data_IF_698160710673
#
_entry.id   IF_698160710673
#
_cell.length_a   1.000
_cell.length_b   1.000
_cell.length_c   1.000
_cell.angle_alpha   90.00
_cell.angle_beta   90.00
_cell.angle_gamma   90.00
#
_symmetry.space_group_name_H-M   'P 1'
#
loop_
_entity.id
_entity.type
_entity.pdbx_description
1 polymer ?
#
# COMPACT_ATOMS: atom_id res chain seq x y z
N UNK A 1 6.94 28.58 -5.05
CA UNK A 1 7.51 28.97 -6.80
C UNK A 1 7.05 28.07 -7.11
N UNK A 2 8.50 27.04 -7.10
CA UNK A 2 8.21 25.49 -8.15
C UNK A 2 6.98 24.96 -8.78
N UNK A 3 5.65 24.62 -7.19
CA UNK A 3 4.68 24.02 -7.44
C UNK A 3 4.08 24.80 -8.15
N UNK A 4 3.53 26.20 -8.54
CA UNK A 4 3.04 27.03 -9.44
C UNK A 4 3.22 26.65 -11.29
N UNK A 5 4.83 26.65 -11.24
CA UNK A 5 5.35 26.26 -12.73
C UNK A 5 4.67 24.73 -13.24
N UNK A 6 4.83 23.46 -12.28
CA UNK A 6 4.03 22.46 -12.88
C UNK A 6 2.61 22.51 -12.37
N UNK A 7 2.14 23.75 -12.01
CA UNK A 7 0.53 23.14 -12.37
C UNK A 7 0.09 23.95 -13.29
N UNK A 8 0.48 25.42 -13.47
CA UNK A 8 0.29 25.79 -15.17
C UNK A 8 0.67 25.08 -16.35
N UNK A 9 2.09 24.13 -16.47
CA UNK A 9 2.52 23.06 -17.40
C UNK A 9 1.08 21.98 -17.72
N UNK A 10 1.26 22.14 -16.78
CA UNK A 10 0.00 20.12 -16.45
C UNK A 10 -1.25 21.25 -17.50
N UNK A 11 -2.14 21.50 -16.99
CA UNK A 11 -3.09 22.16 -17.38
C UNK A 11 -2.81 23.01 -18.86
N UNK A 12 -1.92 23.39 -19.63
CA UNK A 12 -1.59 23.70 -20.66
C UNK A 12 -1.42 22.28 -21.77
N UNK A 13 -0.65 21.70 -21.07
CA UNK A 13 -0.57 19.99 -21.80
C UNK A 13 -2.22 19.33 -21.61
N UNK A 14 -3.08 19.61 -20.63
CA UNK A 14 -3.74 18.94 -20.10
C UNK A 14 -5.27 19.48 -21.99
N UNK A 15 -5.23 20.44 -22.04
CA UNK A 15 -5.75 21.93 -22.72
C UNK A 15 -5.60 21.25 -24.54
N UNK A 16 -4.26 21.38 -24.24
CA UNK A 16 -3.66 20.75 -25.81
C UNK A 16 -3.90 19.42 -26.08
N UNK A 17 -4.11 18.42 -25.46
CA UNK A 17 -4.59 17.07 -25.56
C UNK A 17 -6.59 17.08 -25.91
N UNK A 18 -7.05 18.12 -25.42
CA UNK A 18 -8.29 17.71 -25.30
C UNK A 18 -8.40 19.13 -26.75
N UNK A 19 -7.84 19.75 -27.17
CA UNK A 19 -8.13 20.76 -28.36
C UNK A 19 -7.19 19.81 -29.73
N UNK A 20 -6.92 19.36 -29.44
CA UNK A 20 -6.17 17.82 -29.74
C UNK A 20 -7.00 16.72 -30.73
N UNK A 21 -8.31 16.48 -30.32
CA UNK A 21 -9.40 15.82 -30.42
C UNK A 21 -9.04 14.40 -29.67
N UNK A 22 -7.96 14.32 -28.52
CA UNK A 22 -7.36 13.07 -27.91
C UNK A 22 -8.70 12.77 -26.66
N UNK A 23 -9.05 11.09 -26.43
CA UNK A 23 -9.85 10.68 -26.29
C UNK A 23 -9.99 11.33 -24.66
N UNK A 24 -11.35 11.57 -24.45
CA UNK A 24 -10.83 11.95 -22.68
C UNK A 24 -11.09 10.61 -22.15
N UNK A 25 -11.27 9.69 -22.42
CA UNK A 25 -11.06 8.11 -21.63
C UNK A 25 -9.47 7.91 -21.23
N UNK A 26 -8.76 8.33 -22.69
CA UNK A 26 -7.96 7.71 -22.77
C UNK A 26 -6.49 9.00 -21.62
N UNK A 27 -7.10 10.33 -21.67
CA UNK A 27 -6.48 10.80 -20.96
C UNK A 27 -6.64 10.27 -19.34
N UNK A 28 -8.15 10.38 -18.96
CA UNK A 28 -8.96 9.84 -17.59
C UNK A 28 -8.12 8.72 -17.12
N UNK A 29 -7.50 7.57 -18.43
CA UNK A 29 -6.93 6.29 -17.86
C UNK A 29 -5.45 6.64 -17.40
N UNK A 30 -4.76 7.83 -18.13
CA UNK A 30 -3.33 8.13 -17.89
C UNK A 30 -3.36 8.36 -16.55
N UNK A 31 -4.31 9.32 -16.00
CA UNK A 31 -4.74 10.20 -14.40
C UNK A 31 -4.36 8.74 -13.64
N UNK A 32 -5.07 7.81 -13.84
CA UNK A 32 -5.28 6.67 -12.83
C UNK A 32 -4.03 6.05 -12.62
N UNK A 33 -3.70 5.76 -14.21
CA UNK A 33 -2.16 4.98 -14.36
C UNK A 33 -0.97 5.89 -12.64
N UNK A 34 -0.59 6.94 -13.29
CA UNK A 34 -0.13 7.87 -12.95
C UNK A 34 -0.09 8.55 -11.06
N UNK A 35 -1.72 8.22 -10.69
CA UNK A 35 -1.57 8.46 -9.51
C UNK A 35 -1.30 7.23 -8.47
N UNK A 36 -1.13 5.67 -9.63
CA UNK A 36 -0.60 4.58 -8.58
C UNK A 36 1.15 4.74 -8.90
N UNK A 37 1.48 4.78 -10.18
CA UNK A 37 2.65 4.75 -10.84
C UNK A 37 3.75 5.94 -9.28
N UNK A 38 3.79 7.40 -9.90
CA UNK A 38 4.08 8.30 -9.51
C UNK A 38 3.94 8.93 -8.00
N UNK A 39 2.56 9.00 -7.24
CA UNK A 39 2.02 9.33 -6.23
C UNK A 39 1.64 8.20 -5.11
N UNK A 40 1.32 6.77 -5.56
CA UNK A 40 0.93 5.33 -4.39
C UNK A 40 0.78 6.19 -3.50
N UNK A 41 1.56 5.95 -2.19
CA UNK A 41 0.52 5.99 -1.04
C UNK A 41 1.14 7.25 -0.37
N UNK A 42 2.05 7.94 -1.17
CA UNK A 42 2.51 9.68 -0.94
C UNK A 42 1.26 10.50 -0.52
N UNK A 43 0.24 10.54 -1.70
CA UNK A 43 -0.95 10.58 -1.38
C UNK A 43 -2.16 10.42 -2.09
N UNK A 44 -3.05 8.97 -1.27
CA UNK A 44 -3.46 7.75 -1.67
C UNK A 44 -5.10 8.59 -2.08
N UNK A 45 -5.96 9.73 -1.84
CA UNK A 45 -6.47 10.44 -2.20
C UNK A 45 -6.71 10.77 -3.52
N UNK A 46 -4.92 11.05 -4.34
CA UNK A 46 -5.51 11.36 -5.73
C UNK A 46 -6.10 10.41 -6.65
N UNK A 47 -5.41 8.78 -6.60
CA UNK A 47 -6.19 7.78 -6.69
C UNK A 47 -7.58 8.12 -7.18
N UNK A 48 -8.33 7.96 -5.88
CA UNK A 48 -10.02 8.37 -5.90
C UNK A 48 -10.01 9.45 -6.63
N UNK A 49 -9.59 10.59 -6.42
CA UNK A 49 -9.87 11.91 -7.84
C UNK A 49 -9.51 11.12 -9.11
N UNK A 50 -9.00 10.87 -9.56
CA UNK A 50 -8.99 10.51 -10.44
C UNK A 50 -9.45 9.26 -11.15
N UNK A 51 -9.87 8.37 -10.49
CA UNK A 51 -11.01 7.43 -10.65
C UNK A 51 -12.15 8.06 -10.59
N UNK A 52 -12.55 9.21 -9.73
CA UNK A 52 -14.01 10.05 -10.07
C UNK A 52 -13.76 10.87 -11.12
N UNK A 53 -12.95 11.64 -11.18
CA UNK A 53 -12.91 12.24 -12.67
C UNK A 53 -13.26 11.16 -13.93
N UNK A 54 -12.69 10.09 -13.68
CA UNK A 54 -13.11 8.76 -14.93
C UNK A 54 -14.55 8.35 -15.67
N UNK A 55 -14.98 8.51 -13.91
CA UNK A 55 -16.59 7.98 -13.85
C UNK A 55 -17.16 9.55 -14.63
N UNK A 56 -17.01 10.53 -13.95
CA UNK A 56 -17.47 11.83 -14.55
C UNK A 56 -17.14 11.98 -16.24
N UNK A 57 -16.43 11.64 -16.66
CA UNK A 57 -15.86 11.45 -18.08
C UNK A 57 -17.20 10.97 -18.83
N UNK A 58 -17.26 9.74 -18.45
CA UNK A 58 -18.60 8.91 -18.97
C UNK A 58 -19.90 9.26 -18.08
N UNK A 59 -20.28 9.40 -17.29
CA UNK A 59 -21.57 10.22 -16.90
C UNK A 59 -22.06 11.49 -17.61
N UNK A 60 -21.17 12.42 -17.66
CA UNK A 60 -21.63 14.07 -18.11
C UNK A 60 -20.91 13.91 -19.47
N UNK A 61 -19.67 13.39 -20.00
CA UNK A 61 -19.02 13.87 -20.95
C UNK A 61 -18.24 14.96 -21.41
N UNK A 62 -17.95 15.30 -22.72
CA UNK A 62 -17.24 16.79 -23.23
C UNK A 62 -18.68 17.23 -23.73
N UNK A 63 -18.28 18.85 -23.17
CA UNK A 63 -17.17 19.75 -22.93
C UNK A 63 -17.49 19.84 -21.86
N UNK A 64 -17.92 19.54 -20.67
CA UNK A 64 -17.92 19.62 -19.26
C UNK A 64 -17.24 18.70 -18.20
N UNK A 65 -16.77 17.80 -18.92
CA UNK A 65 -16.13 16.62 -18.04
C UNK A 65 -14.38 17.47 -18.69
N UNK A 66 -14.41 18.03 -18.94
CA UNK A 66 -13.43 19.20 -18.78
C UNK A 66 -12.45 19.64 -17.37
N UNK A 67 -13.66 19.92 -16.95
CA UNK A 67 -13.73 20.65 -15.36
C UNK A 67 -13.14 19.05 -14.74
N UNK A 68 -13.54 18.16 -14.42
CA UNK A 68 -13.24 17.10 -13.96
C UNK A 68 -12.03 16.13 -14.34
N UNK A 69 -11.22 16.71 -15.47
CA UNK A 69 -10.02 16.34 -16.16
C UNK A 69 -8.84 17.21 -15.17
N UNK A 70 -9.62 18.59 -15.47
CA UNK A 70 -8.47 20.18 -14.82
C UNK A 70 -8.37 19.30 -13.36
N UNK A 71 -9.54 19.15 -12.28
CA UNK A 71 -9.32 18.90 -11.14
C UNK A 71 -8.25 17.53 -10.77
N UNK A 72 -8.30 16.37 -11.79
CA UNK A 72 -7.76 15.60 -11.31
C UNK A 72 -5.94 15.95 -11.66
N UNK A 73 -5.89 16.10 -12.86
CA UNK A 73 -4.59 16.85 -13.00
C UNK A 73 -3.95 17.91 -12.48
N UNK A 74 -4.82 18.64 -11.87
CA UNK A 74 -3.98 19.60 -10.87
C UNK A 74 -3.69 18.59 -9.34
N UNK A 75 -4.72 17.98 -9.02
CA UNK A 75 -4.45 17.06 -7.55
C UNK A 75 -3.55 16.17 -8.00
N UNK A 76 -3.07 15.45 -9.00
CA UNK A 76 -1.61 14.89 -9.47
C UNK A 76 -0.69 15.56 -10.00
N UNK A 77 -0.92 17.08 -10.13
CA UNK A 77 0.60 17.96 -10.50
C UNK A 77 1.14 18.82 -8.89
N UNK A 78 -0.28 18.62 -8.05
CA UNK A 78 0.02 19.28 -6.90
C UNK A 78 1.08 18.05 -5.57
N UNK A 79 0.48 16.87 -6.02
CA UNK A 79 0.52 16.32 -4.95
C UNK A 79 1.83 15.72 -4.50
N UNK A 80 3.14 15.24 -3.27
CA UNK A 80 4.03 14.87 -3.52
C UNK A 80 4.33 13.59 -4.56
N UNK A 81 5.68 13.04 -4.50
CA UNK A 81 5.88 11.81 -5.34
C UNK A 81 6.36 11.18 -4.86
N UNK A 82 6.03 9.76 -4.93
CA UNK A 82 6.56 8.41 -4.56
C UNK A 82 6.52 7.54 -6.08
N UNK A 83 7.43 6.74 -6.38
CA UNK A 83 7.24 5.39 -7.10
C UNK A 83 7.08 4.19 -6.25
N UNK A 84 7.45 3.84 -4.75
CA UNK A 84 7.79 2.90 -4.20
C UNK A 84 6.68 1.86 -4.35
N UNK A 85 5.50 2.07 -4.85
CA UNK A 85 4.19 1.02 -4.94
C UNK A 85 4.58 0.61 -6.24
N UNK A 86 5.33 0.99 -7.58
CA UNK A 86 5.85 0.53 -8.42
C UNK A 86 6.91 -0.56 -8.64
N UNK A 87 7.97 0.01 -7.68
CA UNK A 87 9.19 -0.67 -7.65
C UNK A 87 8.85 -1.97 -6.37
N UNK A 88 7.90 -1.87 -5.32
CA UNK A 88 7.42 -3.09 -4.46
C UNK A 88 7.16 -3.62 -5.44
N UNK A 89 6.05 -3.92 -6.36
CA UNK A 89 5.41 -4.69 -7.26
C UNK A 89 6.26 -5.49 -8.14
N UNK A 90 7.39 -4.47 -8.68
CA UNK A 90 7.98 -5.09 -9.75
C UNK A 90 9.01 -5.77 -9.27
N UNK A 91 9.52 -5.88 -7.81
CA UNK A 91 10.31 -6.82 -7.26
C UNK A 91 9.38 -7.61 -6.77
N UNK A 92 8.48 -7.77 -6.14
CA UNK A 92 8.02 -9.26 -6.07
C UNK A 92 7.31 -9.71 -7.32
N UNK A 93 7.31 -9.05 -8.27
CA UNK A 93 6.99 -9.77 -9.76
C UNK A 93 8.28 -10.55 -10.17
N UNK A 94 9.33 -9.67 -9.83
CA UNK A 94 10.95 -10.75 -10.41
C UNK A 94 10.73 -11.72 -9.43
N UNK A 95 10.73 -11.56 -8.11
CA UNK A 95 10.92 -12.90 -7.31
C UNK A 95 10.09 -14.46 -7.70
N UNK A 96 9.30 -13.89 -8.11
CA UNK A 96 8.16 -15.05 -8.34
C UNK A 96 8.45 -15.60 -9.53
N UNK A 97 9.21 -14.67 -10.43
CA UNK A 97 9.62 -14.77 -12.28
C UNK A 97 10.78 -15.50 -12.25
N UNK A 98 11.93 -15.65 -10.91
CA UNK A 98 12.71 -16.59 -10.51
C UNK A 98 12.28 -17.50 -9.97
N UNK A 99 10.93 -17.59 -9.30
CA UNK A 99 10.88 -19.69 -9.25
C UNK A 99 11.07 -19.00 -7.20
N UNK A 100 11.34 -18.16 -6.40
CA UNK A 100 11.21 -17.51 -5.31
C UNK A 100 9.89 -18.08 -5.03
N UNK A 101 9.95 -18.34 -3.52
CA UNK A 101 9.15 -18.01 -2.76
C UNK A 101 8.04 -19.29 -2.51
N UNK A 102 8.69 -20.22 -3.16
CA UNK A 102 7.45 -21.75 -2.80
C UNK A 102 6.23 -21.65 -2.92
N UNK A 103 5.84 -23.04 -1.52
CA UNK A 103 4.50 -23.26 -1.80
C UNK A 103 4.46 -22.11 -0.38
N UNK A 104 2.84 -21.65 -0.25
CA UNK A 104 1.91 -20.66 0.74
C UNK A 104 2.59 -21.79 2.44
N UNK A 105 3.08 -21.14 3.47
CA UNK A 105 3.26 -21.77 4.20
C UNK A 105 1.84 -22.42 4.90
N UNK A 106 2.22 -24.12 5.02
CA UNK A 106 0.86 -24.39 5.82
C UNK A 106 0.20 -24.43 6.78
N UNK A 107 0.13 -23.37 7.75
CA UNK A 107 -0.42 -22.58 8.89
C UNK A 107 -1.30 -21.35 7.98
N UNK A 108 -1.03 -21.42 6.99
CA UNK A 108 -1.87 -20.21 6.09
C UNK A 108 -3.30 -20.61 5.23
N UNK A 109 -2.84 -22.45 5.01
CA UNK A 109 -3.37 -23.27 4.19
C UNK A 109 -5.07 -23.00 4.08
N UNK A 110 -5.84 -23.11 3.34
CA UNK A 110 -7.33 -23.51 4.01
C UNK A 110 -7.53 -24.75 4.42
N UNK A 111 -8.11 -24.87 5.54
CA UNK A 111 -8.23 -25.79 6.45
C UNK A 111 -10.06 -26.31 6.34
N UNK A 112 -10.56 -25.77 5.67
CA UNK A 112 -12.19 -26.08 5.55
C UNK A 112 -12.18 -27.51 4.94
N UNK A 113 -11.59 -28.28 4.60
CA UNK A 113 -11.82 -29.45 3.64
C UNK A 113 -11.48 -30.98 4.90
N UNK A 114 -11.84 -31.86 4.78
CA UNK A 114 -11.89 -32.88 5.76
C UNK A 114 -10.38 -33.71 5.79
N UNK A 115 -9.60 -33.41 4.53
CA UNK A 115 -8.36 -33.86 4.84
C UNK A 115 -7.11 -32.43 5.31
N UNK A 116 -7.60 -32.02 5.77
CA UNK A 116 -6.85 -30.44 5.45
C UNK A 116 -5.40 -30.88 6.95
N UNK A 117 -6.40 -31.34 8.13
CA UNK A 117 -5.82 -31.58 9.31
C UNK A 117 -4.33 -32.60 8.83
N UNK A 118 -4.59 -34.11 7.72
CA UNK A 118 -4.00 -34.58 7.78
C UNK A 118 -2.40 -34.01 6.86
N UNK A 119 -2.61 -33.14 6.24
CA UNK A 119 -1.68 -32.41 5.88
C UNK A 119 -1.37 -31.21 6.24
N UNK A 120 -1.53 -31.37 7.40
CA UNK A 120 -1.04 -30.64 8.20
C UNK A 120 -1.39 -28.89 7.63
N UNK A 121 -2.51 -28.77 7.21
CA UNK A 121 -2.46 -27.46 6.57
C UNK A 121 -3.85 -26.37 7.71
N UNK A 122 -3.50 -25.63 7.96
CA UNK A 122 -4.21 -24.23 9.29
C UNK A 122 -3.71 -24.54 10.75
N UNK A 123 -2.94 -25.86 10.70
CA UNK A 123 -2.30 -26.15 12.11
C UNK A 123 -1.54 -25.05 12.53
N UNK A 124 -1.89 -24.24 13.69
CA UNK A 124 -0.89 -23.18 14.36
C UNK A 124 -1.03 -21.88 13.63
N UNK A 125 -2.38 -22.01 13.16
CA UNK A 125 -2.72 -19.83 12.61
C UNK A 125 -3.46 -19.82 13.67
N UNK A 126 -2.71 -18.65 13.90
CA UNK A 126 -2.69 -17.78 14.61
C UNK A 126 -3.58 -16.27 14.00
N UNK A 127 -4.97 -16.10 15.03
CA UNK A 127 -5.87 -15.34 14.14
C UNK A 127 -6.06 -14.33 14.98
N UNK A 128 -5.30 -12.95 13.76
CA UNK A 128 -4.97 -11.57 14.16
C UNK A 128 -5.54 -10.81 15.29
N UNK A 129 -7.36 -11.42 15.01
CA UNK A 129 -7.80 -10.28 15.95
C UNK A 129 -8.18 -10.72 17.66
N UNK A 130 -7.40 -12.16 17.65
CA UNK A 130 -7.17 -12.48 18.78
C UNK A 130 -5.69 -11.85 19.39
N UNK A 131 -5.18 -11.04 19.14
CA UNK A 131 -3.99 -10.13 19.50
C UNK A 131 -3.97 -8.87 19.74
N UNK A 132 -3.29 -8.32 20.79
CA UNK A 132 -3.25 -6.58 20.37
C UNK A 132 -2.98 -5.89 19.00
N UNK A 133 -3.55 -4.44 18.81
CA UNK A 133 -3.71 -4.00 17.66
C UNK A 133 -3.64 -5.04 16.57
N UNK A 134 -4.58 -6.25 16.20
CA UNK A 134 -4.89 -6.74 15.12
C UNK A 134 -3.20 -7.31 14.42
N UNK A 135 -2.64 -7.88 15.31
CA UNK A 135 -1.44 -8.16 14.69
C UNK A 135 -1.15 -9.23 15.31
N UNK A 136 -0.91 -10.48 14.51
CA UNK A 136 -0.64 -12.01 15.38
C UNK A 136 0.96 -12.12 14.83
N UNK A 137 1.74 -12.79 15.52
CA UNK A 137 3.26 -12.90 15.33
C UNK A 137 3.27 -14.30 14.59
N UNK A 138 3.16 -14.26 13.52
CA UNK A 138 3.70 -15.39 12.70
C UNK A 138 4.05 -14.95 11.19
N UNK A 139 4.72 -15.89 11.05
CA UNK A 139 5.65 -15.73 9.54
C UNK A 139 4.35 -15.71 8.22
N UNK A 140 4.36 -14.75 7.18
CA UNK A 140 3.33 -14.72 6.30
C UNK A 140 3.91 -15.07 5.00
N UNK A 141 5.00 -15.00 4.94
CA UNK A 141 5.91 -14.82 3.42
C UNK A 141 6.88 -16.61 3.31
N UNK A 142 7.03 -17.74 2.51
CA UNK A 142 7.96 -18.67 2.48
C UNK A 142 9.18 -18.41 2.74
N UNK A 143 9.55 -19.49 3.62
CA UNK A 143 11.19 -18.99 4.46
C UNK A 143 11.95 -18.66 3.60
N UNK A 144 12.22 -18.97 2.34
CA UNK A 144 13.47 -18.13 1.45
C UNK A 144 13.02 -16.44 1.19
N UNK A 145 11.52 -16.14 1.36
CA UNK A 145 11.79 -14.57 1.48
C UNK A 145 10.97 -14.24 2.84
N UNK A 146 11.05 -14.52 3.75
CA UNK A 146 10.96 -13.88 5.22
C UNK A 146 11.82 -12.78 5.92
N UNK A 147 12.59 -12.09 5.33
CA UNK A 147 13.44 -11.46 5.38
C UNK A 147 13.34 -10.23 4.42
N UNK A 148 12.40 -10.58 3.24
CA UNK A 148 12.18 -9.88 1.97
C UNK A 148 11.37 -8.87 2.53
N UNK A 149 11.59 -7.33 2.20
CA UNK A 149 11.02 -5.99 2.24
C UNK A 149 10.91 -5.25 0.66
N UNK A 150 9.70 -5.66 0.07
CA UNK A 150 9.51 -5.27 -0.97
C UNK A 150 8.55 -3.55 -1.16
N UNK A 151 7.84 -3.40 0.13
CA UNK A 151 7.83 -1.92 0.36
C UNK A 151 8.24 -1.25 0.83
N UNK A 152 8.89 0.01 0.48
CA UNK A 152 10.03 0.67 1.22
C UNK A 152 9.32 2.23 1.20
N UNK A 153 8.53 3.07 2.60
CA UNK A 153 8.14 4.11 1.75
C UNK A 153 8.88 5.15 1.64
N UNK A 154 8.90 6.32 1.51
CA UNK A 154 9.86 7.24 1.32
C UNK A 154 9.56 8.48 2.26
N UNK A 155 9.99 9.54 2.48
CA UNK A 155 10.02 10.49 3.50
C UNK A 155 8.33 11.46 2.91
N UNK A 156 8.24 11.25 1.53
CA UNK A 156 7.00 12.15 1.24
C UNK A 156 6.08 12.23 1.67
N UNK A 157 5.29 13.10 1.75
CA UNK A 157 3.42 12.76 2.28
C UNK A 157 2.94 12.39 3.30
N UNK A 158 2.30 11.14 2.78
CA UNK A 158 1.74 10.18 3.73
C UNK A 158 2.66 8.91 3.80
N UNK A 159 3.45 8.88 3.16
CA UNK A 159 4.67 8.29 3.28
C UNK A 159 5.09 7.83 4.57
N UNK A 160 5.82 8.96 4.82
CA UNK A 160 6.26 9.57 5.98
C UNK A 160 5.90 9.03 7.44
N UNK A 161 4.68 8.77 7.74
CA UNK A 161 3.86 8.52 8.77
C UNK A 161 3.49 6.78 8.43
N UNK A 162 3.46 6.47 7.50
CA UNK A 162 3.63 4.87 6.94
C UNK A 162 4.93 4.27 7.28
N UNK A 163 6.31 5.00 7.15
CA UNK A 163 7.59 4.71 7.35
C UNK A 163 7.88 5.11 9.14
N UNK A 164 7.48 5.96 9.97
CA UNK A 164 7.29 5.65 11.65
C UNK A 164 6.33 4.51 11.87
N UNK A 165 5.43 3.97 11.43
CA UNK A 165 4.79 2.83 12.03
C UNK A 165 5.42 1.20 11.66
N UNK A 166 5.80 0.91 10.30
CA UNK A 166 6.37 -0.15 9.93
C UNK A 166 7.28 -0.23 11.21
N UNK A 167 8.18 0.06 11.84
CA UNK A 167 9.50 -0.60 12.64
C UNK A 167 8.26 -1.03 13.95
N UNK A 168 7.52 -0.36 14.46
CA UNK A 168 6.43 -1.26 15.50
C UNK A 168 6.02 -2.13 15.16
N UNK A 169 4.92 -2.42 13.92
CA UNK A 169 4.51 -3.61 13.24
C UNK A 169 5.36 -4.96 12.57
N UNK A 170 6.76 -4.20 12.39
CA UNK A 170 7.45 -5.34 12.14
C UNK A 170 8.18 -6.15 13.86
N UNK A 171 8.52 -4.99 14.81
CA UNK A 171 8.91 -5.49 15.78
C UNK A 171 7.57 -7.01 16.35
N UNK A 172 6.59 -6.43 16.43
CA UNK A 172 4.45 -7.35 16.76
C UNK A 172 5.00 -8.35 15.96
N UNK A 173 5.20 -8.65 14.39
CA UNK A 173 5.44 -9.92 13.75
C UNK A 173 6.75 -10.77 14.09
N UNK A 174 7.91 -10.15 14.52
CA UNK A 174 9.03 -10.62 15.22
C UNK A 174 9.03 -11.09 16.58
N UNK A 175 7.99 -11.03 17.46
CA UNK A 175 8.46 -11.12 18.75
C UNK A 175 8.58 -12.72 19.04
N UNK A 176 8.17 -13.57 18.29
CA UNK A 176 8.41 -15.29 18.23
C UNK A 176 9.36 -15.58 17.68
N UNK A 177 10.30 -15.10 16.67
CA UNK A 177 11.43 -15.73 17.17
C UNK A 177 12.59 -15.42 17.86
N UNK A 178 12.11 -14.84 19.23
CA UNK A 178 12.44 -14.13 20.40
C UNK A 178 12.62 -14.99 21.21
N UNK A 179 10.65 -15.45 21.41
CA UNK A 179 10.27 -16.22 22.35
C UNK A 179 10.32 -17.49 22.10
N UNK A 180 10.96 -18.45 21.36
CA UNK A 180 11.44 -19.81 21.07
C UNK A 180 12.72 -19.74 21.89
N UNK A 181 13.87 -18.85 21.84
CA UNK A 181 14.80 -19.07 22.16
C UNK A 181 14.78 -18.17 23.34
N UNK A 182 13.76 -17.89 23.91
CA UNK A 182 13.74 -17.56 25.39
C UNK A 182 13.00 -18.51 26.41
N UNK A 183 12.32 -19.66 25.69
CA UNK A 183 11.68 -20.54 26.45
C UNK A 183 12.52 -21.75 26.96
N UNK A 184 13.66 -21.88 26.21
CA UNK A 184 14.84 -22.71 27.14
C UNK A 184 15.83 -21.56 27.66
N UNK A 185 15.18 -20.76 28.58
CA UNK A 185 16.38 -19.80 29.40
C UNK A 185 14.71 -18.99 30.32
N UNK A 186 14.66 -19.43 31.17
CA UNK A 186 13.93 -18.90 32.37
C UNK A 186 13.14 -17.34 32.64
N UNK A 187 12.39 -17.04 32.55
CA UNK A 187 11.67 -15.97 33.91
C UNK A 187 11.17 -14.40 32.89
N UNK A 188 9.73 -14.46 33.88
CA UNK A 188 8.68 -13.69 33.70
C UNK A 188 9.25 -12.16 33.66
N UNK A 189 8.80 -11.35 32.21
CA UNK A 189 9.19 -9.80 31.83
C UNK A 189 7.58 -9.14 31.77
N UNK A 190 7.71 -7.96 32.79
CA UNK A 190 6.94 -6.87 33.38
C UNK A 190 6.76 -6.10 32.09
N UNK A 191 5.24 -6.03 31.84
CA UNK A 191 4.82 -5.02 30.88
C UNK A 191 4.55 -3.82 31.42
N UNK A 192 5.00 -2.95 30.50
CA UNK A 192 5.07 -1.53 30.63
C UNK A 192 4.34 -0.54 29.08
N UNK A 193 2.77 -0.42 29.75
CA UNK A 193 2.16 0.21 28.73
C UNK A 193 2.22 1.35 28.13
N UNK A 194 2.48 1.57 26.56
CA UNK A 194 2.29 2.51 25.60
C UNK A 194 0.92 3.45 25.72
N UNK A 195 0.98 4.61 26.48
CA UNK A 195 -0.50 4.77 25.97
C UNK A 195 -0.62 5.93 25.12
N UNK A 196 -1.50 5.75 24.13
CA UNK A 196 -1.66 6.27 22.77
C UNK A 196 -2.21 7.76 23.26
N UNK A 197 -1.73 8.81 22.56
CA UNK A 197 -2.13 9.95 22.96
C UNK A 197 -3.36 10.38 22.58
N UNK A 198 -4.81 10.27 23.19
CA UNK A 198 -5.59 11.51 22.85
C UNK A 198 -5.51 12.92 22.60
N UNK A 199 -5.34 12.87 20.95
CA UNK A 199 -5.62 14.77 20.96
C UNK A 199 -6.53 14.72 21.13
N UNK A 200 -7.53 15.87 21.87
CA UNK A 200 -8.81 16.27 21.97
C UNK A 200 -8.88 17.75 20.66
N UNK A 201 -9.64 17.59 20.26
CA UNK A 201 -10.37 18.20 19.54
C UNK A 201 -11.29 19.74 20.00
N UNK A 202 -10.57 20.74 20.27
CA UNK A 202 -11.81 22.06 20.15
C UNK A 202 -11.99 23.19 19.10
#
# INVERSE_FOLDING_TARGET
AASDVYKRQALHYLARMIEAGEDPRFIARRLVILASEDIGMAAPSVLQTCVAAAQAVQLIGMPEARLNLAQATIAAATAPKSNAVITAIDSALADVRAGKGGPVPPHLRDAHYSSAADLGHGIGYKYAHNFPQGVAPQQYLPEDLAEVRYYQPTDHGNERNIAGLLPGLRELLGREATNQRRSEGNGPVSYTHLRAHETKAN
#
